data_IF_175705570144
#
_entry.id   IF_175705570144
#
_cell.length_a   1.000
_cell.length_b   1.000
_cell.length_c   1.000
_cell.angle_alpha   90.00
_cell.angle_beta   90.00
_cell.angle_gamma   90.00
#
_symmetry.space_group_name_H-M   'P 1'
#
loop_
_entity.id
_entity.type
_entity.pdbx_description
1 polymer ?
#
# COMPACT_ATOMS: atom_id res chain seq x y z
N UNK A 1 4.27 -7.38 12.79
CA UNK A 1 3.98 -6.73 11.71
C UNK A 1 3.00 -6.36 11.30
N UNK A 2 2.46 -5.39 10.82
CA UNK A 2 1.20 -5.53 10.57
C UNK A 2 1.41 -4.63 8.80
N UNK A 3 0.25 -5.23 7.86
CA UNK A 3 0.62 -4.52 6.72
C UNK A 3 -0.95 -3.66 6.36
N UNK A 4 -0.36 -2.30 6.35
CA UNK A 4 -1.62 -1.26 6.00
C UNK A 4 -2.31 -1.19 4.40
N UNK A 5 -3.40 -2.46 4.23
CA UNK A 5 -4.04 -2.42 2.55
C UNK A 5 -4.75 -1.31 2.95
N UNK A 6 -4.21 -0.02 1.72
CA UNK A 6 -5.03 0.77 1.38
C UNK A 6 -5.48 0.89 -0.27
N UNK A 7 -7.12 0.73 0.09
CA UNK A 7 -7.42 0.54 -1.64
C UNK A 7 -9.22 0.40 -1.24
N UNK A 8 -9.60 1.25 -2.32
CA UNK A 8 -11.10 2.11 -1.83
C UNK A 8 -12.40 0.72 -2.45
N UNK A 9 -11.66 -0.29 -3.44
CA UNK A 9 -12.65 -1.60 -3.57
C UNK A 9 -12.66 -2.45 -2.40
N UNK A 10 -13.98 -2.83 -1.86
CA UNK A 10 -13.60 -3.27 -0.23
C UNK A 10 -13.11 -4.22 -0.85
N UNK A 11 -13.92 -5.19 -2.31
CA UNK A 11 -13.98 -6.64 -2.39
C UNK A 11 -12.10 -6.41 -2.82
N UNK A 12 -11.94 -5.92 -3.47
CA UNK A 12 -9.99 -6.06 -3.90
C UNK A 12 -9.72 -6.14 -2.73
N UNK A 13 -10.03 -5.04 -1.79
CA UNK A 13 -9.26 -5.06 -0.27
C UNK A 13 -9.27 -6.40 0.48
N UNK A 14 -10.29 -6.97 0.66
CA UNK A 14 -10.50 -8.65 1.27
C UNK A 14 -9.88 -9.10 1.18
N UNK A 15 -9.61 -9.06 -1.00
CA UNK A 15 -8.90 -10.28 -1.41
C UNK A 15 -7.46 -9.98 -1.20
N UNK A 16 -6.75 -8.65 -1.11
CA UNK A 16 -5.66 -8.87 -0.83
C UNK A 16 -4.85 -9.07 0.89
N UNK A 17 -6.18 -8.50 1.32
CA UNK A 17 -6.02 -9.11 2.83
C UNK A 17 -5.79 -10.26 3.51
N UNK A 18 -6.86 -11.64 2.77
CA UNK A 18 -7.31 -12.79 2.38
C UNK A 18 -5.60 -13.42 2.10
N UNK A 19 -5.47 -13.31 1.27
CA UNK A 19 -3.97 -13.87 0.57
C UNK A 19 -2.72 -13.45 1.44
N UNK A 20 -2.56 -12.00 2.38
CA UNK A 20 -1.81 -11.57 3.39
C UNK A 20 -2.14 -12.68 5.07
N UNK A 21 -3.63 -12.78 5.13
CA UNK A 21 -3.75 -13.56 6.04
C UNK A 21 -3.43 -15.07 6.21
N UNK A 22 -3.43 -15.51 5.02
CA UNK A 22 -2.94 -17.18 4.85
C UNK A 22 -1.77 -17.19 5.33
N UNK A 23 -0.88 -16.06 4.92
CA UNK A 23 0.91 -15.98 5.04
C UNK A 23 0.95 -16.00 6.94
N UNK A 24 0.11 -15.69 7.66
CA UNK A 24 0.19 -15.47 8.69
C UNK A 24 0.56 -14.01 9.21
N UNK A 25 -0.13 -12.86 8.43
CA UNK A 25 0.41 -11.61 8.60
C UNK A 25 -0.76 -10.62 9.01
N UNK A 26 -0.86 -9.71 10.01
CA UNK A 26 -2.01 -9.10 10.69
C UNK A 26 -2.28 -7.89 9.28
N UNK A 27 -3.06 -7.30 9.00
CA UNK A 27 -3.85 -6.56 8.39
C UNK A 27 -4.57 -5.54 8.87
N UNK A 28 -4.68 -4.22 8.66
CA UNK A 28 -5.16 -3.11 9.03
C UNK A 28 -5.60 -2.72 7.12
N UNK A 29 -7.33 -2.37 7.52
CA UNK A 29 -7.75 -2.11 6.37
C UNK A 29 -7.98 -0.54 6.17
N UNK A 30 -7.65 0.14 5.18
CA UNK A 30 -8.31 1.08 4.80
C UNK A 30 -8.92 1.81 3.49
N UNK A 31 -9.72 2.61 3.22
CA UNK A 31 -10.68 2.56 1.71
C UNK A 31 -10.13 4.10 1.52
N UNK A 32 -9.47 4.95 2.36
CA UNK A 32 -9.65 6.18 1.80
C UNK A 32 -8.06 6.70 2.24
N UNK A 33 -7.67 7.84 1.59
CA UNK A 33 -6.60 8.16 2.10
C UNK A 33 -6.46 9.08 3.93
N UNK A 34 -7.32 9.68 3.97
CA UNK A 34 -7.94 10.38 5.15
C UNK A 34 -7.75 9.36 6.43
N UNK A 35 -8.53 8.31 5.99
CA UNK A 35 -8.66 7.00 6.96
C UNK A 35 -6.85 6.36 7.14
N UNK A 36 -6.33 6.34 6.20
CA UNK A 36 -5.10 5.67 5.90
C UNK A 36 -3.77 6.68 6.86
N UNK A 37 -4.04 7.89 6.56
CA UNK A 37 -3.34 9.03 7.65
C UNK A 37 -3.79 8.88 8.99
N UNK A 38 -4.67 8.35 9.37
CA UNK A 38 -5.22 8.37 11.07
C UNK A 38 -4.23 7.50 11.35
N UNK A 39 -4.57 6.05 10.72
CA UNK A 39 -3.94 4.48 10.88
C UNK A 39 -2.51 4.80 10.85
N UNK A 40 -1.72 5.00 9.81
CA UNK A 40 -0.29 5.37 9.30
C UNK A 40 0.34 6.33 10.76
N UNK A 41 -0.46 7.46 11.32
CA UNK A 41 0.00 8.40 12.52
C UNK A 41 0.76 7.31 13.76
N UNK A 42 0.04 6.06 13.68
CA UNK A 42 0.32 5.21 15.05
C UNK A 42 1.63 3.40 14.27
N UNK A 43 1.53 3.91 13.51
CA UNK A 43 2.31 2.60 12.49
C UNK A 43 3.75 2.83 13.32
N UNK A 44 4.11 1.19 13.19
CA UNK A 44 5.28 1.28 13.87
C UNK A 44 6.51 0.60 12.80
N UNK A 45 7.61 0.50 13.21
CA UNK A 45 9.15 0.77 12.18
C UNK A 45 8.91 -0.48 11.58
N UNK A 46 8.30 -1.66 11.69
CA UNK A 46 8.33 -2.62 11.06
C UNK A 46 7.06 -2.50 10.79
N UNK A 47 6.15 -2.33 10.63
CA UNK A 47 4.77 -2.19 9.70
C UNK A 47 4.99 -2.04 8.03
N UNK A 48 4.25 -2.25 7.52
CA UNK A 48 4.45 -2.51 5.69
C UNK A 48 3.04 -1.53 5.27
N UNK A 49 3.12 -1.23 4.02
CA UNK A 49 1.93 -0.58 3.68
C UNK A 49 1.83 -0.78 2.13
N UNK A 50 0.90 -0.97 1.96
CA UNK A 50 0.36 -1.57 0.19
C UNK A 50 -0.44 -1.16 0.01
N UNK A 51 -0.84 -0.01 -0.83
CA UNK A 51 -1.51 1.14 -1.64
C UNK A 51 -1.61 0.95 -2.79
N UNK A 52 -2.90 0.80 -3.32
CA UNK A 52 -3.33 1.40 -4.69
C UNK A 52 -2.53 2.69 -4.88
N UNK A 53 -2.63 2.85 -6.18
CA UNK A 53 -1.98 4.15 -6.43
C UNK A 53 -2.99 5.12 -6.57
N UNK A 54 -4.07 5.01 -6.84
CA UNK A 54 -5.11 6.15 -6.92
C UNK A 54 -6.39 5.29 -6.02
N UNK A 55 -6.96 6.39 -5.40
CA UNK A 55 -8.30 5.99 -4.46
C UNK A 55 -9.01 7.25 -4.70
N UNK A 56 -10.34 7.35 -4.32
CA UNK A 56 -11.31 8.22 -4.52
C UNK A 56 -11.06 9.48 -3.94
N UNK A 57 -10.15 9.69 -2.87
CA UNK A 57 -9.91 11.35 -2.56
C UNK A 57 -8.68 10.94 -2.57
N UNK A 58 -7.98 10.90 -3.28
CA UNK A 58 -6.59 11.17 -4.48
C UNK A 58 -5.80 10.09 -4.57
N UNK A 59 -4.49 10.42 -4.73
CA UNK A 59 -2.92 9.32 -5.00
C UNK A 59 -2.43 9.41 -3.71
N UNK A 60 -1.97 7.97 -4.39
CA UNK A 60 -1.33 7.51 -2.42
C UNK A 60 0.19 7.48 -2.45
N UNK A 61 0.88 8.33 -3.74
CA UNK A 61 2.05 9.16 -3.92
C UNK A 61 1.94 10.49 -3.36
N UNK A 62 0.88 11.09 -2.85
CA UNK A 62 0.92 11.92 -1.44
C UNK A 62 1.06 11.61 -0.01
N UNK A 63 0.15 10.34 0.38
CA UNK A 63 0.03 9.69 1.16
C UNK A 63 1.76 9.29 1.69
N UNK A 64 2.78 8.83 0.36
CA UNK A 64 4.02 8.49 0.62
C UNK A 64 4.86 9.89 1.10
N UNK A 65 4.50 10.69 0.27
CA UNK A 65 5.34 11.79 0.57
C UNK A 65 4.54 12.12 1.90
N UNK A 66 3.70 12.17 2.38
CA UNK A 66 3.35 12.92 3.85
C UNK A 66 4.10 12.02 4.86
N UNK A 67 4.12 10.56 4.59
CA UNK A 67 4.74 9.43 5.56
C UNK A 67 6.42 9.94 5.58
N UNK A 68 7.41 10.56 4.27
CA UNK A 68 8.45 10.88 4.35
C UNK A 68 8.84 11.84 5.15
N UNK A 69 8.07 12.51 4.58
CA UNK A 69 8.42 14.35 5.44
C UNK A 69 8.16 14.00 6.99
N UNK A 70 7.52 13.15 7.51
CA UNK A 70 6.79 12.72 9.09
C UNK A 70 7.94 11.43 9.58
N UNK A 71 9.33 11.66 9.20
CA UNK A 71 10.61 10.76 9.44
C UNK A 71 9.30 9.10 9.54
N UNK A 72 8.39 8.91 8.40
CA UNK A 72 8.72 7.51 8.69
C UNK A 72 8.65 6.86 7.31
N UNK A 73 9.59 5.67 8.25
CA UNK A 73 10.75 5.00 7.12
C UNK A 73 9.64 3.58 6.09
N UNK A 74 8.61 3.22 6.60
CA UNK A 74 7.58 2.06 7.14
C UNK A 74 7.78 1.47 4.97
N UNK A 75 8.30 0.49 4.81
CA UNK A 75 8.01 -0.38 2.76
C UNK A 75 6.88 0.68 2.61
N UNK A 76 7.07 1.14 1.41
CA UNK A 76 5.64 1.73 1.03
C UNK A 76 5.84 0.51 -0.41
N UNK A 77 4.68 -0.01 -0.91
CA UNK A 77 4.52 -0.79 -2.03
C UNK A 77 3.30 -0.35 -2.51
N UNK A 78 3.26 -0.26 -4.00
CA UNK A 78 2.17 0.48 -5.02
C UNK A 78 1.52 -0.31 -5.57
N UNK A 79 0.40 -0.93 -5.36
CA UNK A 79 -0.49 -1.57 -6.25
C UNK A 79 -1.07 -0.90 -7.54
N UNK A 80 -0.61 -1.12 -8.61
CA UNK A 80 -1.13 -0.44 -9.87
C UNK A 80 -1.99 -1.30 -10.63
N UNK A 81 -2.36 -0.46 -11.70
CA UNK A 81 -3.45 -0.83 -12.90
C UNK A 81 -2.48 -1.11 -13.92
N UNK A 82 -2.26 -1.77 -14.90
CA UNK A 82 -1.46 -2.05 -16.12
C UNK A 82 -1.06 -0.62 -16.59
N UNK A 83 -2.00 -0.21 -16.96
CA UNK A 83 -1.82 1.13 -17.37
C UNK A 83 -0.72 2.48 -16.79
N UNK A 84 -0.99 2.09 -15.37
CA UNK A 84 -0.36 3.28 -14.38
C UNK A 84 1.39 2.74 -14.24
N UNK A 85 1.61 1.81 -15.13
CA UNK A 85 3.11 1.76 -14.86
C UNK A 85 4.06 2.45 -14.17
N UNK A 86 4.08 3.70 -15.96
CA UNK A 86 4.99 5.05 -15.44
C UNK A 86 4.64 5.59 -13.98
N UNK A 87 3.96 5.95 -13.81
CA UNK A 87 3.88 6.86 -12.47
C UNK A 87 4.35 5.95 -11.57
N UNK A 88 3.86 4.43 -11.60
CA UNK A 88 4.23 3.66 -9.67
C UNK A 88 5.97 3.74 -10.14
N UNK A 89 6.55 3.88 -11.23
CA UNK A 89 7.97 3.88 -11.78
C UNK A 89 8.48 5.17 -10.92
N UNK A 90 7.73 6.52 -11.09
CA UNK A 90 8.05 7.81 -10.33
C UNK A 90 8.11 7.99 -9.21
N UNK A 91 6.90 6.90 -8.57
CA UNK A 91 7.07 6.49 -6.99
C UNK A 91 8.38 5.97 -6.50
N UNK A 92 8.53 5.05 -7.16
CA UNK A 92 9.86 4.97 -6.64
C UNK A 92 11.02 5.77 -6.26
N UNK A 93 11.19 6.81 -6.85
CA UNK A 93 11.90 8.01 -6.77
C UNK A 93 11.83 8.85 -5.40
N UNK A 94 10.17 8.77 -5.29
CA UNK A 94 9.84 9.61 -4.11
C UNK A 94 10.00 8.47 -2.90
N UNK A 95 10.51 7.03 -2.63
CA UNK A 95 11.06 6.43 -1.48
C UNK A 95 9.83 5.28 -1.76
N UNK A 96 9.38 4.88 -2.81
CA UNK A 96 8.29 3.94 -2.31
C UNK A 96 9.54 2.55 -2.55
N UNK A 97 9.22 1.57 -2.18
CA UNK A 97 10.13 0.32 -2.02
C UNK A 97 9.41 -0.40 -3.38
N UNK A 98 8.80 -0.41 -3.35
CA UNK A 98 8.47 -1.49 -5.00
C UNK A 98 7.24 -1.34 -5.31
N UNK A 99 6.84 -1.85 -6.33
CA UNK A 99 5.76 -2.09 -6.84
C UNK A 99 4.71 -2.87 -7.36
N UNK A 100 3.57 -3.49 -7.57
CA UNK A 100 3.06 -4.89 -8.23
C UNK A 100 1.86 -4.57 -8.62
N UNK A 101 1.64 -5.18 -10.21
CA UNK A 101 0.77 -5.07 -10.95
C UNK A 101 -0.71 -5.71 -10.28
N UNK A 102 -1.64 -5.36 -10.39
CA UNK A 102 -2.71 -5.78 -9.76
C UNK A 102 -2.93 -7.36 -9.93
N UNK A 103 -2.55 -7.60 -11.27
CA UNK A 103 -3.39 -8.42 -12.11
C UNK A 103 -2.05 -9.91 -11.50
N UNK A 104 -0.78 -9.26 -10.95
CA UNK A 104 0.16 -10.64 -10.23
C UNK A 104 0.43 -10.36 -8.23
N UNK A 105 -0.64 -9.83 -8.45
CA UNK A 105 -0.86 -9.73 -6.99
C UNK A 105 -0.34 -11.07 -5.84
N UNK A 106 -1.55 -11.72 -6.77
CA UNK A 106 -1.64 -13.54 -6.28
C UNK A 106 0.08 -14.35 -5.86
N UNK A 107 0.62 -13.69 -7.42
CA UNK A 107 1.70 -14.31 -7.01
C UNK A 107 3.02 -13.71 -6.83
N UNK A 108 3.24 -12.76 -6.47
CA UNK A 108 4.17 -11.78 -6.18
C UNK A 108 3.56 -11.28 -4.95
N UNK A 109 2.98 -10.99 -4.15
CA UNK A 109 2.85 -9.74 -3.22
C UNK A 109 3.35 -10.49 -1.94
N UNK A 110 3.16 -11.95 -1.71
CA UNK A 110 3.75 -12.70 -0.70
C UNK A 110 5.53 -12.29 -0.41
N UNK A 111 6.02 -12.61 -1.73
CA UNK A 111 7.03 -13.05 -2.00
C UNK A 111 7.71 -11.08 -1.77
N UNK A 112 7.10 -10.36 -2.22
CA UNK A 112 7.54 -9.08 -1.31
C UNK A 112 7.27 -8.47 -0.12
N UNK A 113 6.64 -8.75 0.19
CA UNK A 113 6.36 -8.47 1.78
C UNK A 113 6.82 -9.34 2.61
#
# INVERSE_FOLDING_TARGET
MKVYVIEDNPVYNDYVCNLLKKEGFDTMQAYHLSTARKLLAKAEDDDIVLADLRLLDGESIDLLRWMRANGKRQPFIVMTDYAEVHTAVESMKLGSSDYIPKRLVEDQLVPLV
#
